data_IF_726466034653
#
_entry.id   IF_726466034653
#
_cell.length_a   1.000
_cell.length_b   1.000
_cell.length_c   1.000
_cell.angle_alpha   90.00
_cell.angle_beta   90.00
_cell.angle_gamma   90.00
#
_symmetry.space_group_name_H-M   'P 1'
#
loop_
_entity.id
_entity.type
_entity.pdbx_description
1 polymer ?
#
# COMPACT_ATOMS: atom_id res chain seq x y z
N UNK A 1 8.53 9.48 -11.40
CA UNK A 1 7.48 8.45 -10.70
C UNK A 1 7.81 8.09 -9.37
N UNK A 2 6.99 8.24 -8.39
CA UNK A 2 7.07 8.38 -7.56
C UNK A 2 6.25 7.52 -6.67
N UNK A 3 6.32 5.90 -5.85
CA UNK A 3 5.68 5.26 -5.40
C UNK A 3 5.63 4.96 -3.97
N UNK A 4 4.51 5.03 -2.90
CA UNK A 4 4.75 5.01 -1.48
C UNK A 4 4.56 3.44 -0.91
N UNK A 5 4.70 2.41 -0.17
CA UNK A 5 4.70 0.90 -0.19
C UNK A 5 4.32 0.67 0.94
N UNK A 6 3.21 -0.68 1.22
CA UNK A 6 3.21 -1.39 2.51
C UNK A 6 3.26 -2.38 2.73
N UNK A 7 3.09 -3.27 3.34
CA UNK A 7 2.56 -4.53 3.47
C UNK A 7 2.10 -5.04 4.44
N UNK A 8 0.69 -6.08 4.43
CA UNK A 8 -0.28 -5.51 5.27
C UNK A 8 -0.57 -7.56 5.25
N UNK A 9 -0.64 -7.95 6.93
CA UNK A 9 -1.38 -9.46 7.25
C UNK A 9 0.36 -9.86 7.51
N UNK A 10 1.26 -9.92 7.63
CA UNK A 10 2.47 -10.35 7.87
C UNK A 10 2.50 -10.71 9.14
N UNK A 11 2.99 -12.11 10.00
CA UNK A 11 2.99 -12.83 10.88
C UNK A 11 1.35 -13.22 11.52
N UNK A 12 0.61 -12.83 10.49
CA UNK A 12 -1.05 -13.07 10.40
C UNK A 12 -1.46 -13.97 9.85
N UNK A 13 -1.51 -15.58 10.03
CA UNK A 13 -2.60 -16.36 9.02
C UNK A 13 -3.79 -16.11 8.81
N UNK A 14 -4.25 -15.22 9.63
CA UNK A 14 -5.65 -15.32 9.67
C UNK A 14 -6.87 -14.49 8.38
N UNK A 15 -5.35 -13.36 8.16
CA UNK A 15 -5.50 -12.12 7.60
C UNK A 15 -4.79 -12.47 5.66
N UNK A 16 -5.52 -12.12 4.56
CA UNK A 16 -4.87 -11.84 3.46
C UNK A 16 -3.75 -11.27 3.48
N UNK A 17 -2.29 -11.49 2.78
CA UNK A 17 -1.07 -10.69 2.83
C UNK A 17 -1.36 -9.95 2.12
N UNK A 18 -1.13 -8.87 1.79
CA UNK A 18 -1.23 -7.65 1.11
C UNK A 18 0.07 -7.11 0.86
N UNK A 19 0.65 -6.98 -0.15
CA UNK A 19 1.89 -5.73 -0.75
C UNK A 19 1.18 -4.88 -2.09
N UNK A 20 1.63 -3.14 -1.03
CA UNK A 20 0.76 -2.27 -1.79
C UNK A 20 1.24 -1.41 -1.94
N UNK A 21 1.16 -0.32 -3.26
CA UNK A 21 1.69 0.53 -3.22
C UNK A 21 0.70 2.10 -3.97
N UNK A 22 0.89 2.88 -3.54
CA UNK A 22 0.14 3.89 -3.78
C UNK A 22 1.04 4.94 -4.83
N UNK A 23 0.60 6.10 -5.66
CA UNK A 23 1.02 6.58 -6.90
C UNK A 23 0.06 8.00 -6.93
N UNK A 24 0.82 8.58 -6.57
CA UNK A 24 0.17 10.34 -6.28
C UNK A 24 0.21 11.35 -7.12
N UNK A 25 1.12 10.75 -8.23
CA UNK A 25 0.95 11.55 -9.74
C UNK A 25 2.31 12.97 -9.09
N UNK A 26 1.82 13.65 -9.80
CA UNK A 26 2.47 15.00 -9.85
C UNK A 26 2.36 15.62 -8.96
N UNK A 27 1.36 15.56 -7.94
CA UNK A 27 0.73 16.07 -6.89
C UNK A 27 1.69 15.69 -5.46
N UNK A 28 2.83 14.63 -5.34
CA UNK A 28 3.15 14.22 -4.46
C UNK A 28 3.21 14.72 -3.37
N UNK A 29 4.28 16.25 -3.62
CA UNK A 29 4.70 16.75 -2.61
C UNK A 29 3.53 17.32 -1.87
N UNK A 30 2.81 17.73 -2.47
CA UNK A 30 1.42 18.71 -1.99
C UNK A 30 0.97 18.20 -1.17
N UNK A 31 0.85 17.03 -1.50
CA UNK A 31 -0.76 15.59 -0.89
C UNK A 31 0.40 15.46 0.81
N UNK A 32 1.71 15.14 0.52
CA UNK A 32 3.27 14.88 1.12
C UNK A 32 2.44 16.03 3.05
N UNK A 33 2.95 17.41 2.43
CA UNK A 33 2.41 18.79 2.82
C UNK A 33 0.98 18.69 3.91
N UNK A 34 -0.22 18.19 2.62
CA UNK A 34 -1.19 18.46 3.55
C UNK A 34 -1.49 17.22 4.50
N UNK A 35 -1.14 15.74 4.21
CA UNK A 35 -0.60 15.14 5.57
C UNK A 35 -0.22 15.89 6.44
N UNK A 36 1.04 16.04 6.38
CA UNK A 36 2.26 16.16 7.64
C UNK A 36 0.72 17.61 8.06
N UNK A 37 0.38 18.52 7.63
CA UNK A 37 -0.31 19.90 8.29
C UNK A 37 -1.44 19.14 9.16
N UNK A 38 -2.29 18.11 8.56
CA UNK A 38 -2.83 17.04 9.18
C UNK A 38 -2.47 16.21 10.70
N UNK A 39 -1.36 15.64 10.71
CA UNK A 39 -0.63 15.50 11.34
C UNK A 39 -0.13 16.55 12.92
N UNK A 40 0.30 17.25 12.35
CA UNK A 40 0.80 18.59 13.17
C UNK A 40 -0.49 18.93 13.89
N UNK A 41 -2.03 19.08 13.81
CA UNK A 41 -3.27 19.71 14.10
C UNK A 41 -3.77 18.34 14.82
N UNK A 42 -3.66 17.30 14.56
CA UNK A 42 -4.15 16.25 15.32
C UNK A 42 -3.10 15.86 16.42
N UNK A 43 -2.28 15.75 16.47
CA UNK A 43 -1.03 15.92 17.26
C UNK A 43 -1.30 17.15 18.43
N UNK A 44 -1.81 18.07 17.89
CA UNK A 44 -1.82 19.29 19.07
C UNK A 44 -3.16 19.05 19.70
N UNK A 45 -4.02 17.63 20.27
CA UNK A 45 -5.48 17.96 20.60
C UNK A 45 -5.10 16.93 21.85
N UNK A 46 -5.05 18.01 23.49
CA UNK A 46 -5.06 17.51 24.26
C UNK A 46 -5.78 16.75 24.66
N UNK A 47 -7.12 16.98 24.24
CA UNK A 47 -7.87 16.07 24.90
C UNK A 47 -7.82 14.26 24.54
N UNK A 48 -6.90 14.09 23.93
CA UNK A 48 -6.74 13.04 23.46
C UNK A 48 -5.19 12.01 24.19
N UNK A 49 -4.84 13.26 25.35
CA UNK A 49 -3.50 13.06 26.17
C UNK A 49 -4.09 11.69 26.69
N UNK A 50 -3.10 10.35 26.46
CA UNK A 50 -2.95 9.32 27.74
C UNK A 50 -3.61 8.08 27.11
N UNK A 51 -4.61 8.16 26.00
CA UNK A 51 -4.92 7.48 25.35
C UNK A 51 -4.09 7.14 25.09
N UNK A 52 -3.77 5.29 24.60
CA UNK A 52 -2.47 4.55 24.49
C UNK A 52 -2.42 4.71 22.85
N UNK A 53 -3.67 4.37 22.24
CA UNK A 53 -3.22 4.62 20.45
C UNK A 53 -3.71 5.87 20.18
N UNK A 54 -3.33 6.90 20.78
CA UNK A 54 -3.28 8.37 20.42
C UNK A 54 -2.00 8.88 20.57
N UNK A 55 -0.88 8.27 21.91
CA UNK A 55 0.61 8.10 22.22
C UNK A 55 1.36 7.29 20.81
N UNK A 56 0.32 6.05 20.96
CA UNK A 56 1.10 5.33 19.26
C UNK A 56 1.10 6.56 17.83
N UNK A 57 0.24 7.01 17.64
CA UNK A 57 -0.12 7.87 16.84
C UNK A 57 1.01 8.74 16.74
N UNK A 58 0.90 9.45 18.23
CA UNK A 58 1.97 10.93 18.34
C UNK A 58 3.16 10.19 17.98
N UNK A 59 3.84 8.96 18.23
CA UNK A 59 5.24 8.87 18.03
C UNK A 59 5.44 8.15 16.67
N UNK A 60 4.20 7.80 16.33
CA UNK A 60 4.92 6.99 15.15
C UNK A 60 3.45 7.54 13.85
N UNK A 61 3.16 8.39 13.40
CA UNK A 61 2.12 8.78 12.57
C UNK A 61 1.26 8.02 12.24
N UNK A 62 0.20 8.14 11.63
CA UNK A 62 -1.24 7.63 11.05
C UNK A 62 -1.00 5.48 11.05
N UNK A 63 -1.57 4.94 11.19
CA UNK A 63 -1.83 3.76 10.88
C UNK A 63 -2.94 2.96 11.26
N UNK A 64 -3.28 2.68 10.62
CA UNK A 64 -4.99 1.76 9.94
C UNK A 64 -5.45 1.01 11.24
N UNK A 65 -4.55 0.53 11.81
CA UNK A 65 -4.71 -0.82 12.84
C UNK A 65 -5.22 0.03 14.20
N UNK A 66 -4.22 0.84 14.69
CA UNK A 66 -4.04 0.99 16.04
C UNK A 66 -5.35 3.03 15.95
N UNK A 67 -4.55 3.64 14.89
CA UNK A 67 -5.56 5.20 15.05
C UNK A 67 -6.83 4.47 15.51
N UNK A 68 -6.96 5.80 16.56
CA UNK A 68 -8.71 5.96 17.10
C UNK A 68 -9.78 7.20 16.06
N UNK A 69 -10.72 6.51 16.12
CA UNK A 69 -12.07 7.55 15.37
C UNK A 69 -11.58 8.81 15.04
N UNK A 70 -11.01 9.17 15.75
CA UNK A 70 -10.85 10.67 15.76
C UNK A 70 -10.00 11.05 14.91
N UNK A 71 -8.91 10.27 14.75
CA UNK A 71 -7.56 10.20 13.95
C UNK A 71 -7.62 9.54 12.46
N UNK A 72 -8.51 8.69 12.72
CA UNK A 72 -8.98 7.82 11.07
C UNK A 72 -9.55 8.82 10.34
N UNK A 73 -10.78 9.41 11.11
CA UNK A 73 -12.01 9.84 10.34
C UNK A 73 -11.39 10.91 9.57
N UNK A 74 -10.58 12.35 9.89
CA UNK A 74 -9.84 13.56 9.57
C UNK A 74 -8.76 12.82 8.12
N UNK A 75 -8.41 11.24 8.52
CA UNK A 75 -7.36 11.36 7.68
C UNK A 75 -8.20 10.34 6.32
N UNK A 76 -9.23 9.92 6.74
CA UNK A 76 -9.89 9.56 5.78
C UNK A 76 -10.57 10.10 4.58
N UNK A 77 -11.14 11.04 5.44
CA UNK A 77 -11.76 12.58 4.92
C UNK A 77 -10.36 13.05 3.43
N UNK A 78 -8.97 13.26 4.51
CA UNK A 78 -8.27 13.81 3.16
C UNK A 78 -8.37 12.93 2.45
N UNK A 79 -7.71 11.49 2.63
CA UNK A 79 -8.07 10.49 0.99
C UNK A 79 -9.02 10.59 -0.02
N UNK A 80 -10.49 10.90 0.53
CA UNK A 80 -11.44 11.42 -0.44
C UNK A 80 -11.48 12.52 -1.06
N UNK A 81 -10.14 13.66 -0.93
CA UNK A 81 -10.09 14.86 -1.41
C UNK A 81 -8.57 14.58 -2.42
N UNK A 82 -8.26 13.54 -2.17
CA UNK A 82 -7.03 13.17 -2.86
C UNK A 82 -6.82 12.76 -3.75
N UNK A 83 -6.48 12.63 -5.02
CA UNK A 83 -6.05 11.45 -6.14
C UNK A 83 -5.14 11.04 -6.13
N UNK A 84 -5.01 9.65 -6.03
CA UNK A 84 -4.37 8.26 -5.81
C UNK A 84 -4.55 7.37 -6.54
N UNK A 85 -3.78 6.70 -7.00
CA UNK A 85 -3.48 5.35 -7.76
C UNK A 85 -2.75 3.78 -6.97
N UNK A 86 -3.67 3.30 -6.09
CA UNK A 86 -3.13 2.07 -5.63
C UNK A 86 -3.13 0.65 -6.43
N UNK A 87 -2.05 0.42 -6.03
CA UNK A 87 -1.90 -1.22 -6.75
C UNK A 87 -1.58 -2.10 -5.37
N UNK A 88 -2.28 -3.10 -6.08
CA UNK A 88 -2.12 -4.26 -4.76
C UNK A 88 -2.34 -5.56 -5.23
N UNK A 89 -1.10 -6.59 -4.48
CA UNK A 89 -1.24 -7.53 -5.32
C UNK A 89 -1.28 -8.38 -3.77
N UNK A 90 -2.73 -9.79 -3.61
CA UNK A 90 -2.91 -10.19 -2.44
C UNK A 90 -2.68 -12.01 -2.62
N UNK A 91 -2.65 -12.66 -1.36
CA UNK A 91 -2.56 -13.95 -1.47
C UNK A 91 -3.39 -14.56 -0.07
N UNK A 92 -4.13 -15.49 0.03
CA UNK A 92 -4.55 -15.95 1.17
C UNK A 92 -3.67 -17.10 1.81
N UNK A 93 -2.12 -17.50 1.01
CA UNK A 93 -1.01 -18.14 1.31
C UNK A 93 -1.45 -19.56 0.53
N UNK A 94 -2.85 -20.27 0.56
CA UNK A 94 -3.05 -21.42 -0.05
C UNK A 94 -2.06 -21.96 -1.40
N UNK A 95 -2.10 -21.30 -2.09
CA UNK A 95 -1.00 -21.58 -3.43
C UNK A 95 0.51 -21.85 -2.71
N UNK A 96 1.09 -21.24 -1.48
CA UNK A 96 2.48 -21.31 -1.26
C UNK A 96 2.09 -21.57 0.52
N UNK A 97 1.72 -22.72 0.49
CA UNK A 97 1.78 -23.88 2.14
C UNK A 97 3.03 -24.18 2.46
N UNK A 98 4.41 -24.09 1.54
CA UNK A 98 5.71 -24.25 2.02
C UNK A 98 6.70 -22.76 1.90
N UNK A 99 6.50 -21.92 1.60
CA UNK A 99 7.11 -20.83 1.44
C UNK A 99 7.34 -20.08 2.80
N UNK A 100 8.71 -19.74 3.37
CA UNK A 100 8.72 -18.33 4.18
C UNK A 100 7.94 -17.73 4.14
N UNK A 101 7.74 -16.67 4.92
CA UNK A 101 6.31 -15.84 4.64
C UNK A 101 7.35 -14.82 4.02
N UNK A 102 8.21 -14.05 4.76
CA UNK A 102 9.73 -13.60 3.81
C UNK A 102 9.80 -13.56 2.75
N UNK A 103 10.17 -15.02 1.83
CA UNK A 103 10.01 -14.97 0.41
C UNK A 103 8.59 -14.77 -0.37
N UNK A 104 7.40 -15.17 0.45
CA UNK A 104 5.92 -14.51 -0.14
C UNK A 104 6.26 -13.18 -0.60
N UNK A 105 6.42 -12.29 0.72
CA UNK A 105 6.46 -11.30 0.53
C UNK A 105 7.27 -10.62 -0.51
N UNK A 106 8.55 -11.03 -0.45
CA UNK A 106 9.75 -10.79 -1.66
C UNK A 106 8.96 -10.92 -2.78
N UNK A 107 8.76 -12.48 -3.12
CA UNK A 107 7.93 -12.63 -4.33
C UNK A 107 6.74 -11.66 -4.89
N UNK A 108 6.08 -11.12 -3.43
CA UNK A 108 5.28 -10.24 -4.18
C UNK A 108 5.41 -8.61 -4.24
N UNK A 109 6.39 -8.28 -3.43
CA UNK A 109 7.20 -7.08 -4.00
C UNK A 109 7.93 -7.31 -5.36
N UNK A 110 8.30 -8.21 -5.63
CA UNK A 110 9.12 -8.24 -6.90
C UNK A 110 7.44 -8.19 -8.24
N UNK A 111 6.85 -9.39 -8.06
CA UNK A 111 5.34 -9.09 -8.48
C UNK A 111 4.92 -7.65 -9.06
N UNK A 112 5.03 -7.00 -8.24
CA UNK A 112 4.11 -5.71 -8.60
C UNK A 112 5.03 -4.97 -8.78
N UNK A 113 6.37 -4.56 -8.04
CA UNK A 113 7.02 -4.00 -8.79
C UNK A 113 7.61 -3.91 -10.09
N UNK A 114 7.48 -5.17 -10.44
CA UNK A 114 7.96 -5.47 -11.67
C UNK A 114 7.09 -5.17 -12.47
N UNK A 115 5.86 -5.21 -12.83
CA UNK A 115 4.86 -4.30 -13.27
C UNK A 115 4.82 -2.92 -13.49
N UNK A 116 4.65 -2.51 -12.44
CA UNK A 116 4.73 -1.08 -12.25
C UNK A 116 5.48 -0.47 -13.24
N UNK A 117 7.14 -0.93 -13.08
CA UNK A 117 7.94 -0.78 -13.70
C UNK A 117 7.68 -0.83 -15.39
N UNK A 118 7.18 -1.23 -15.68
CA UNK A 118 6.67 -1.74 -17.00
C UNK A 118 6.00 -0.70 -17.35
N UNK A 119 5.25 -0.87 -16.50
CA UNK A 119 3.91 0.97 -16.64
C UNK A 119 3.93 1.93 -16.74
N UNK A 120 5.64 2.34 -15.80
CA UNK A 120 6.10 3.37 -15.94
C UNK A 120 7.56 3.28 -17.16
N UNK A 121 7.68 2.39 -17.75
CA UNK A 121 8.51 2.58 -19.00
C UNK A 121 9.32 3.74 -19.68
N UNK A 122 8.59 5.03 -19.53
CA UNK A 122 8.69 6.45 -20.11
C UNK A 122 8.94 7.33 -19.01
N UNK A 123 8.97 6.60 -17.59
CA UNK A 123 9.40 7.88 -17.11
C UNK A 123 10.34 7.64 -16.64
N UNK A 124 10.93 9.11 -16.75
CA UNK A 124 12.74 9.20 -15.79
C UNK A 124 12.94 8.61 -14.80
N UNK A 125 12.45 8.35 -13.63
CA UNK A 125 12.94 8.31 -12.85
C UNK A 125 11.51 7.01 -11.86
N UNK A 126 11.85 6.22 -11.51
CA UNK A 126 10.89 5.18 -10.39
C UNK A 126 11.64 5.20 -9.34
N UNK A 127 10.84 6.07 -8.45
CA UNK A 127 11.18 6.09 -7.08
C UNK A 127 10.62 5.66 -6.11
N UNK A 128 10.87 4.06 -5.27
CA UNK A 128 10.04 3.86 -4.48
C UNK A 128 10.20 3.90 -3.09
N UNK A 129 9.58 4.30 -2.41
CA UNK A 129 9.48 4.31 -0.97
C UNK A 129 8.61 3.08 -0.07
N UNK A 130 9.75 2.49 0.79
CA UNK A 130 8.97 1.28 1.46
C UNK A 130 9.07 1.44 2.95
N UNK A 131 7.95 1.25 3.51
CA UNK A 131 8.17 1.81 5.38
C UNK A 131 8.82 0.73 5.73
N UNK A 132 9.71 1.14 6.72
CA UNK A 132 11.01 0.66 7.39
C UNK A 132 10.26 -0.41 8.12
N UNK A 133 10.42 -1.82 7.99
CA UNK A 133 10.50 -3.34 8.96
C UNK A 133 11.94 -3.32 8.73
N UNK A 134 12.43 -3.68 10.12
CA UNK A 134 13.60 -4.18 10.36
C UNK A 134 13.68 -5.71 10.05
N UNK A 135 12.87 -6.63 10.14
CA UNK A 135 13.10 -8.20 9.34
C UNK A 135 12.97 -7.62 7.99
N UNK A 136 12.73 -6.86 7.06
CA UNK A 136 12.55 -6.46 5.58
C UNK A 136 13.81 -5.85 5.16
N UNK A 137 14.62 -5.73 6.00
CA UNK A 137 15.30 -4.72 4.78
C UNK A 137 16.49 -5.43 3.89
N UNK A 138 16.57 -6.82 4.55
CA UNK A 138 17.67 -7.79 3.77
C UNK A 138 16.70 -7.97 2.16
N UNK A 139 15.55 -8.05 2.42
CA UNK A 139 14.76 -7.75 1.36
C UNK A 139 14.63 -6.76 0.27
N UNK A 140 14.75 -6.00 0.98
CA UNK A 140 14.90 -4.72 0.44
C UNK A 140 16.16 -4.25 -0.55
N UNK A 141 17.36 -4.94 0.13
CA UNK A 141 18.61 -4.76 -0.92
C UNK A 141 18.59 -5.51 -1.92
N UNK A 142 17.48 -6.51 -2.27
CA UNK A 142 17.64 -7.48 -3.17
C UNK A 142 16.50 -7.02 -4.37
N UNK A 143 15.88 -6.05 -3.82
CA UNK A 143 14.54 -6.13 -4.75
C UNK A 143 14.75 -5.19 -6.35
N UNK A 144 15.65 -4.00 -5.92
CA UNK A 144 16.52 -3.07 -7.35
C UNK A 144 16.46 -4.38 -8.58
N UNK A 145 17.85 -5.43 -8.30
CA UNK A 145 17.82 -6.25 -9.00
C UNK A 145 16.75 -7.00 -9.29
N UNK A 146 16.30 -7.75 -8.32
CA UNK A 146 15.13 -8.82 -8.99
C UNK A 146 14.02 -8.49 -9.92
N UNK A 147 13.42 -7.03 -9.45
CA UNK A 147 12.79 -6.22 -10.02
C UNK A 147 12.84 -6.01 -11.37
N UNK A 148 14.21 -5.82 -11.84
CA UNK A 148 14.78 -4.66 -12.94
C UNK A 148 15.05 -6.12 -13.82
N UNK A 149 15.24 -7.55 -13.27
CA UNK A 149 15.65 -8.61 -14.35
C UNK A 149 14.09 -9.24 -14.27
N UNK A 150 12.82 -8.91 -13.32
CA UNK A 150 11.64 -10.04 -13.64
C UNK A 150 11.20 -8.54 -14.09
N UNK A 151 11.38 -7.77 -15.11
CA UNK A 151 10.76 -6.63 -15.87
C UNK A 151 11.42 -6.64 -16.93
N UNK A 152 13.16 -7.13 -17.04
CA UNK A 152 13.43 -6.66 -18.42
C UNK A 152 13.16 -8.40 -19.45
N UNK A 153 12.33 -9.62 -18.54
CA UNK A 153 12.39 -10.80 -18.81
C UNK A 153 10.99 -10.83 -19.46
N UNK A 154 10.27 -9.52 -18.59
CA UNK A 154 8.91 -9.91 -19.03
C UNK A 154 8.23 -8.61 -20.49
N UNK A 155 8.81 -7.63 -20.41
CA UNK A 155 8.79 -6.74 -21.35
C UNK A 155 9.96 -7.03 -22.83
N UNK A 156 10.96 -7.40 -22.75
CA UNK A 156 11.85 -8.35 -23.76
C UNK A 156 12.85 -7.59 -22.90
N UNK A 157 13.78 -8.38 -24.03
CA UNK A 157 15.26 -7.25 -23.37
C UNK A 157 16.30 -5.88 -24.09
N UNK A 158 15.13 -5.56 -25.39
CA UNK A 158 15.06 -4.26 -25.57
C UNK A 158 14.51 -3.66 -24.76
N UNK A 159 14.10 -3.79 -24.06
CA UNK A 159 12.82 -2.83 -23.49
C UNK A 159 13.57 -2.19 -22.88
N UNK A 160 13.61 -0.31 -23.29
CA UNK A 160 14.07 0.52 -21.89
C UNK A 160 13.17 0.79 -20.85
N UNK A 161 14.12 0.52 -19.96
CA UNK A 161 13.40 0.57 -18.37
C UNK A 161 13.91 1.34 -17.74
N UNK A 162 13.35 2.43 -16.72
CA UNK A 162 13.72 3.52 -15.70
C UNK A 162 14.87 2.07 -14.59
N UNK A 163 16.13 3.26 -13.91
CA UNK A 163 16.31 1.98 -12.55
C UNK A 163 15.65 2.65 -11.70
N UNK A 164 15.12 1.59 -10.91
CA UNK A 164 14.58 1.15 -9.72
C UNK A 164 15.30 1.67 -8.51
N UNK A 165 14.97 2.75 -8.25
CA UNK A 165 15.68 3.40 -6.92
C UNK A 165 14.50 3.42 -5.87
N UNK A 166 14.45 2.06 -4.81
CA UNK A 166 13.83 1.73 -3.90
C UNK A 166 14.64 2.03 -2.47
N UNK A 167 13.84 2.54 -2.01
CA UNK A 167 14.64 2.99 -0.11
C UNK A 167 13.55 2.91 0.85
N UNK A 168 14.18 2.06 1.90
CA UNK A 168 13.38 2.16 2.59
C UNK A 168 13.34 3.38 3.65
N UNK A 169 12.38 4.02 3.98
CA UNK A 169 11.97 5.05 5.04
C UNK A 169 11.19 4.99 6.54
N UNK A 170 11.60 6.01 7.28
CA UNK A 170 10.29 5.74 8.22
C UNK A 170 9.47 6.68 7.57
N UNK A 171 7.95 6.00 8.19
CA UNK A 171 7.00 6.87 8.07
C UNK A 171 6.79 8.50 8.61
N UNK A 172 7.71 8.72 9.38
CA UNK A 172 7.68 10.12 9.70
C UNK A 172 7.95 10.76 8.30
N UNK A 173 9.30 10.39 7.50
CA UNK A 173 9.83 11.28 6.37
C UNK A 173 8.98 10.97 5.35
N UNK A 174 8.17 10.27 5.16
CA UNK A 174 6.53 10.14 4.08
C UNK A 174 5.82 9.68 4.90
N UNK A 175 4.72 10.59 5.24
CA UNK A 175 3.69 10.26 5.83
C UNK A 175 2.51 9.92 4.80
N UNK A 176 2.49 9.85 3.02
CA UNK A 176 1.99 9.55 2.00
C UNK A 176 2.14 7.56 2.47
N UNK A 177 2.60 6.80 2.92
CA UNK A 177 3.03 5.46 3.09
C UNK A 177 1.49 5.40 3.86
N UNK A 178 1.28 6.29 5.09
CA UNK A 178 -0.58 5.73 5.57
C UNK A 178 -1.44 5.65 4.36
N UNK A 179 -1.14 6.09 3.27
CA UNK A 179 -2.49 6.44 2.23
C UNK A 179 -2.39 4.85 2.09
N UNK A 180 -1.39 3.80 1.67
CA UNK A 180 -1.51 2.78 0.90
C UNK A 180 -2.02 1.80 2.56
N UNK A 181 -1.51 2.18 3.81
CA UNK A 181 -1.85 1.03 4.63
C UNK A 181 -3.30 1.55 5.30
N UNK A 182 -4.16 2.05 5.18
CA UNK A 182 -5.45 2.40 5.26
C UNK A 182 -6.37 1.60 3.66
N UNK A 183 -5.61 1.70 2.82
CA UNK A 183 -6.43 1.15 1.85
C UNK A 183 -6.54 -0.68 2.02
N UNK A 184 -5.24 -0.59 1.94
CA UNK A 184 -5.01 -2.33 2.39
C UNK A 184 -5.69 -3.01 3.50
N UNK A 185 -6.14 -2.18 4.79
CA UNK A 185 -6.79 -1.86 5.67
C UNK A 185 -8.29 -2.70 5.28
N UNK A 186 -8.65 -1.84 4.30
CA UNK A 186 -10.18 -2.06 3.70
C UNK A 186 -10.32 -2.95 2.91
N UNK A 187 -9.31 -3.46 2.24
CA UNK A 187 -9.48 -4.42 1.27
C UNK A 187 -9.43 -5.67 1.51
N UNK A 188 -8.85 -5.75 3.32
CA UNK A 188 -8.12 -7.29 4.04
C UNK A 188 -9.66 -7.44 4.15
N UNK A 189 -10.27 -6.20 5.41
CA UNK A 189 -11.65 -5.82 5.66
C UNK A 189 -12.46 -6.67 4.76
N UNK A 190 -12.60 -6.46 3.22
CA UNK A 190 -13.56 -6.74 2.49
C UNK A 190 -13.38 -8.19 1.93
N UNK A 191 -12.28 -8.69 1.66
CA UNK A 191 -11.74 -9.83 1.26
C UNK A 191 -11.97 -10.71 2.60
N UNK A 192 -11.53 -10.92 3.75
CA UNK A 192 -12.25 -11.34 5.04
C UNK A 192 -13.53 -11.60 5.14
N UNK A 193 -14.30 -11.03 4.63
CA UNK A 193 -15.81 -11.03 4.34
C UNK A 193 -16.06 -11.56 3.18
N UNK A 194 -15.90 -12.60 2.65
CA UNK A 194 -15.99 -13.25 1.17
C UNK A 194 -16.66 -12.12 -0.13
N UNK A 195 -15.59 -11.18 -0.02
CA UNK A 195 -16.00 -10.12 -1.23
C UNK A 195 -17.42 -9.86 -1.09
N UNK A 196 -17.98 -9.46 0.31
CA UNK A 196 -19.13 -9.56 0.21
C UNK A 196 -19.48 -8.08 -0.67
N UNK A 197 -21.13 -7.70 -1.29
CA UNK A 197 -21.76 -7.08 -1.80
C UNK A 197 -22.94 -6.07 -1.61
N UNK A 198 -23.11 -6.61 0.24
CA UNK A 198 -24.40 -6.26 0.61
C UNK A 198 -23.71 -4.55 0.65
N UNK A 199 -24.54 -3.56 0.49
CA UNK A 199 -24.69 -2.34 0.76
C UNK A 199 -24.58 -2.51 2.16
N UNK A 200 -25.15 -2.98 3.54
CA UNK A 200 -25.24 -2.85 4.48
C UNK A 200 -24.37 -3.30 5.41
N UNK A 201 -23.24 -4.19 4.36
CA UNK A 201 -22.37 -4.60 5.20
C UNK A 201 -20.80 -3.40 5.06
N UNK A 202 -20.24 -2.85 6.30
CA UNK A 202 -19.61 -2.06 6.53
C UNK A 202 -18.04 -2.49 5.77
N UNK A 203 -17.84 -3.72 5.31
CA UNK A 203 -16.64 -4.16 5.01
C UNK A 203 -16.67 -3.77 3.52
N UNK A 204 -18.01 -3.68 2.77
CA UNK A 204 -18.82 -3.70 1.28
C UNK A 204 -18.13 -2.12 1.16
N UNK A 205 -19.08 -1.41 2.08
CA UNK A 205 -19.33 0.51 1.77
C UNK A 205 -17.42 0.79 2.00
N UNK A 206 -16.60 0.52 2.98
CA UNK A 206 -15.39 0.85 3.12
C UNK A 206 -14.39 0.54 2.23
N UNK A 207 -14.74 -0.15 1.20
CA UNK A 207 -13.50 -0.77 0.12
C UNK A 207 -14.81 0.09 -1.07
N UNK A 208 -15.88 0.51 -1.63
CA UNK A 208 -16.46 0.94 -2.01
C UNK A 208 -16.55 2.78 -2.20
N UNK A 209 -15.55 3.18 -1.20
CA UNK A 209 -15.36 4.58 -1.19
C UNK A 209 -13.81 4.82 -1.78
N UNK A 210 -12.52 3.36 -1.41
CA UNK A 210 -11.66 3.42 -1.92
C UNK A 210 -11.82 2.73 -3.45
N UNK A 211 -12.10 2.34 -4.19
CA UNK A 211 -12.63 1.78 -5.21
C UNK A 211 -12.40 2.19 -6.51
N UNK A 212 -12.84 3.21 -6.47
CA UNK A 212 -12.29 4.10 -7.77
C UNK A 212 -10.70 4.60 -8.00
N UNK A 213 -10.03 4.34 -6.53
CA UNK A 213 -8.61 4.95 -6.66
C UNK A 213 -7.82 3.51 -7.17
N UNK A 214 -8.66 2.43 -6.83
CA UNK A 214 -7.51 0.78 -7.10
C UNK A 214 -7.53 0.79 -8.36
N UNK A 215 -6.06 0.74 -9.03
CA UNK A 215 -6.17 0.65 -10.25
C UNK A 215 -5.81 -0.36 -10.82
N UNK A 216 -5.58 -1.50 -9.87
CA UNK A 216 -5.30 -3.09 -9.65
C UNK A 216 -5.47 -3.73 -8.48
N UNK A 217 -6.25 -4.56 -8.35
CA UNK A 217 -5.98 -5.23 -7.12
C UNK A 217 -5.78 -6.86 -7.89
N UNK A 218 -4.81 -7.59 -7.28
CA UNK A 218 -4.36 -8.73 -7.83
C UNK A 218 -4.51 -9.90 -6.75
N UNK A 219 -5.02 -10.90 -7.02
CA UNK A 219 -4.90 -12.15 -6.13
C UNK A 219 -3.74 -13.32 -6.53
N UNK A 220 -2.90 -13.52 -5.67
CA UNK A 220 -2.54 -14.78 -6.44
C UNK A 220 -3.09 -16.50 -6.58
N UNK A 221 -4.07 -16.39 -6.07
CA UNK A 221 -5.08 -17.46 -6.35
C UNK A 221 -5.57 -17.38 -7.21
N UNK A 222 -6.67 -16.10 -7.46
CA UNK A 222 -7.83 -15.74 -8.24
C UNK A 222 -7.66 -14.66 -9.62
N UNK A 223 -6.06 -15.01 -9.79
CA UNK A 223 -5.77 -13.36 -10.78
C UNK A 223 -6.52 -12.11 -9.94
N UNK A 224 -6.36 -11.21 -12.06
CA UNK A 224 -7.11 -10.25 -11.35
C UNK A 224 -8.09 -9.87 -10.69
N UNK A 225 -8.57 -9.53 -9.25
CA UNK A 225 -9.80 -9.23 -9.02
C UNK A 225 -10.28 -7.81 -9.41
N UNK A 226 -9.74 -7.14 -9.51
CA UNK A 226 -10.30 -5.49 -9.75
C UNK A 226 -9.19 -4.66 -10.43
N UNK A 227 -9.91 -3.64 -11.23
CA UNK A 227 -8.67 -2.76 -11.96
C UNK A 227 -9.65 -1.59 -12.50
N UNK A 228 -9.74 -0.57 -12.88
CA UNK A 228 -10.35 0.86 -13.11
C UNK A 228 -11.03 0.58 -14.31
N UNK A 229 -10.16 -0.67 -15.62
CA UNK A 229 -10.94 -0.53 -16.93
C UNK A 229 -12.36 -1.79 -16.44
N UNK A 230 -12.24 -2.31 -15.66
CA UNK A 230 -12.76 -4.05 -15.13
C UNK A 230 -13.43 -3.51 -13.82
N UNK A 231 -14.05 -2.81 -13.03
CA UNK A 231 -14.09 -2.54 -11.97
C UNK A 231 -15.26 -3.72 -11.35
N UNK A 232 -15.53 -4.19 -10.09
CA UNK A 232 -16.15 -5.28 -9.48
C UNK A 232 -17.67 -5.08 -10.09
N UNK A 233 -17.99 -3.77 -10.19
CA UNK A 233 -19.38 -3.09 -9.88
C UNK A 233 -19.82 -2.14 -11.15
#
# INVERSE_FOLDING_TARGET
>A
MKLFMDESGNGNASQPLIVGAVELGDDAEDIEERIQDLYKRLVARRSLTGFGSFEDFRKDGFHSSNDPTEISVPFRELMRTTFFRAYMVVTDRTSFPRNAESELIEFMYVKLLSDLLIRHRHEPEFLCYIEQSEEMASIIRRLPDAVARRARKKAGRDASLPRPNISMVAKRDYMSTAIIDYVMADVSRWLQKDRTKNPKDYAYRAFREIEPSVSMLYSFELGRISSRKDPLH
#
